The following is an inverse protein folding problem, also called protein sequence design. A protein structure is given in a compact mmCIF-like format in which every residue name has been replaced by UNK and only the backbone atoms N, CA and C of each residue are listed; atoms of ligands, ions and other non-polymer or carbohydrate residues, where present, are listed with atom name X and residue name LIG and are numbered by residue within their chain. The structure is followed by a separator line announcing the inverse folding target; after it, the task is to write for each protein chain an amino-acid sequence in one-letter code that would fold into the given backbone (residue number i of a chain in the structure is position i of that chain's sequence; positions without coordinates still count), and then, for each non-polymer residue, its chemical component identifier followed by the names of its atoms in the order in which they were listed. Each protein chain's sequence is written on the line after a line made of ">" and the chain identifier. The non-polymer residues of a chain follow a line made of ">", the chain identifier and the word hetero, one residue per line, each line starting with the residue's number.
data_IF_038922225781
#
_entry.id   IF_038922225781
#
_cell.length_a   1.000
_cell.length_b   1.000
_cell.length_c   1.000
_cell.angle_alpha   90.00
_cell.angle_beta   90.00
_cell.angle_gamma   90.00
#
_symmetry.space_group_name_H-M   'P 1'
#
loop_
_entity.id
_entity.type
_entity.pdbx_description
1 polymer ?
#
# COMPACT_ATOMS: atom_id res chain seq x y z
N UNK A 1 6.24 1.81 -22.11
CA UNK A 1 6.50 1.06 -20.92
C UNK A 1 6.08 2.23 -20.01
N UNK A 2 5.10 1.45 -18.95
CA UNK A 2 4.02 2.41 -17.78
C UNK A 2 5.71 1.58 -16.79
N UNK A 3 6.30 2.89 -16.18
CA UNK A 3 7.32 2.98 -15.36
C UNK A 3 6.65 2.38 -13.46
N UNK A 4 5.33 2.79 -13.50
CA UNK A 4 4.43 2.56 -12.31
C UNK A 4 3.69 1.43 -12.06
N UNK A 5 4.58 0.16 -11.38
CA UNK A 5 4.19 -1.09 -10.72
C UNK A 5 2.62 -1.04 -9.84
N UNK A 6 2.46 -1.93 -9.75
CA UNK A 6 1.16 -2.76 -8.95
C UNK A 6 -0.16 -1.64 -9.22
N UNK A 7 -0.11 -1.66 -10.49
CA UNK A 7 -1.50 -0.92 -11.35
C UNK A 7 -1.39 0.36 -11.03
N UNK A 8 -0.08 0.65 -10.79
CA UNK A 8 -0.32 2.73 -10.82
C UNK A 8 -0.36 3.14 -11.56
N UNK A 9 -1.01 4.33 -11.94
CA UNK A 9 -1.03 5.25 -12.99
C UNK A 9 0.02 6.26 -13.20
N UNK A 10 0.67 6.53 -14.49
CA UNK A 10 1.60 6.84 -14.56
C UNK A 10 1.50 8.46 -15.13
N UNK A 11 1.84 9.12 -14.82
CA UNK A 11 1.57 10.90 -15.30
C UNK A 11 2.83 11.86 -15.36
N UNK A 12 3.02 11.86 -16.61
CA UNK A 12 4.17 12.75 -17.02
C UNK A 12 4.41 14.16 -16.55
N UNK A 13 5.03 14.47 -16.35
CA UNK A 13 5.76 15.94 -15.74
C UNK A 13 6.65 16.77 -16.63
N UNK A 14 6.84 17.67 -16.30
CA UNK A 14 7.79 18.29 -17.53
C UNK A 14 9.05 18.14 -16.84
N UNK A 15 9.85 17.18 -17.76
CA UNK A 15 11.54 16.34 -17.65
C UNK A 15 11.10 15.49 -16.83
N UNK A 16 10.43 14.39 -15.90
CA UNK A 16 10.06 13.56 -15.32
C UNK A 16 8.35 12.73 -15.60
N UNK A 17 8.14 12.01 -14.55
CA UNK A 17 6.83 10.87 -14.51
C UNK A 17 6.71 11.29 -13.02
N UNK A 18 5.17 10.98 -12.54
CA UNK A 18 4.81 10.57 -11.56
C UNK A 18 4.03 9.13 -11.42
N UNK A 19 4.02 8.89 -10.65
CA UNK A 19 2.92 7.40 -10.19
C UNK A 19 1.83 7.38 -9.33
N UNK A 20 0.86 7.52 -9.85
CA UNK A 20 -0.33 7.80 -8.57
C UNK A 20 -0.54 6.37 -8.41
N UNK A 21 -0.52 6.24 -7.04
CA UNK A 21 -0.48 4.24 -6.54
C UNK A 21 -1.97 4.14 -6.80
N UNK A 22 -2.33 2.85 -6.64
CA UNK A 22 -3.06 2.31 -6.10
C UNK A 22 -3.73 1.81 -4.87
N UNK A 23 -4.61 1.98 -4.39
CA UNK A 23 -4.83 1.62 -2.62
C UNK A 23 -3.97 0.31 -2.23
N UNK A 24 -3.34 0.66 -0.88
CA UNK A 24 -2.42 -0.60 -0.82
C UNK A 24 -0.98 -0.52 -1.20
N UNK A 25 -0.32 0.61 -1.88
CA UNK A 25 0.84 0.89 -2.61
C UNK A 25 1.59 2.24 -2.08
N UNK A 26 3.12 2.64 -2.20
CA UNK A 26 3.28 3.29 -1.68
C UNK A 26 4.56 3.31 -2.82
N UNK A 27 5.68 4.84 -2.41
CA UNK A 27 6.78 4.89 -3.11
C UNK A 27 6.77 5.40 -4.47
N UNK A 28 8.18 6.25 -5.06
CA UNK A 28 8.14 6.47 -6.67
C UNK A 28 7.35 6.34 -7.43
N UNK A 29 7.19 4.95 -7.28
CA UNK A 29 6.97 3.92 -8.67
C UNK A 29 6.04 3.39 -8.41
N UNK A 30 5.52 3.20 -6.88
CA UNK A 30 4.56 2.36 -6.48
C UNK A 30 4.76 0.84 -5.89
N UNK A 31 6.27 0.52 -5.99
CA UNK A 31 6.64 -0.93 -5.57
C UNK A 31 6.76 -1.20 -4.03
N UNK A 32 6.00 -0.25 -2.84
CA UNK A 32 6.23 -0.75 -1.80
C UNK A 32 4.62 -1.14 -1.33
N UNK A 33 4.48 -1.70 -1.08
CA UNK A 33 3.08 -2.61 0.19
C UNK A 33 3.46 -1.38 0.88
N UNK A 34 2.25 -0.60 1.38
CA UNK A 34 1.67 -0.30 2.29
C UNK A 34 1.72 -0.63 3.57
N UNK A 35 2.15 -0.75 5.05
CA UNK A 35 1.97 -1.82 5.80
C UNK A 35 0.64 -1.30 6.70
N UNK A 36 -0.30 -1.12 6.75
CA UNK A 36 -1.53 -1.47 7.25
C UNK A 36 -1.61 -1.84 8.61
N UNK A 37 -0.73 -2.54 9.43
CA UNK A 37 -0.66 -3.52 10.21
C UNK A 37 -0.05 -1.86 11.35
N UNK A 38 0.73 -1.88 10.38
CA UNK A 38 2.41 -0.40 11.16
C UNK A 38 1.74 0.89 12.24
N UNK A 39 0.64 0.89 12.19
CA UNK A 39 -0.18 1.64 13.30
C UNK A 39 -1.10 1.08 13.79
N UNK A 40 -0.83 -0.34 14.37
CA UNK A 40 -1.58 -1.04 15.41
C UNK A 40 -2.77 -0.90 15.58
N UNK A 41 -4.00 -1.30 14.85
CA UNK A 41 -5.27 -0.46 14.72
C UNK A 41 -6.11 -1.65 14.56
N UNK A 42 -5.24 -3.58 15.45
CA UNK A 42 -6.09 -3.90 15.99
C UNK A 42 -6.33 -4.10 17.28
N UNK A 43 -7.55 -4.11 18.10
CA UNK A 43 -7.55 -4.23 19.67
C UNK A 43 -7.85 -5.42 20.14
N UNK A 44 -7.62 -5.48 21.40
CA UNK A 44 -7.92 -6.50 22.27
C UNK A 44 -6.76 -7.71 22.30
N UNK A 45 -5.60 -7.57 21.80
CA UNK A 45 -4.59 -8.31 21.13
C UNK A 45 -4.64 -8.95 20.42
N UNK A 46 -5.20 -8.61 19.20
CA UNK A 46 -5.91 -9.50 18.11
C UNK A 46 -4.84 -9.47 17.42
N UNK A 47 -4.53 -10.27 16.59
CA UNK A 47 -3.42 -10.40 15.58
C UNK A 47 -3.51 -9.65 14.10
N UNK A 48 -2.90 -8.60 13.92
CA UNK A 48 -2.97 -8.07 13.09
C UNK A 48 -2.46 -8.74 11.51
N UNK A 49 -3.07 -8.62 10.42
CA UNK A 49 -2.97 -9.63 9.44
C UNK A 49 -2.54 -8.37 8.14
N UNK A 50 -1.62 -7.79 7.44
CA UNK A 50 -1.21 -7.01 6.30
C UNK A 50 -1.96 -7.33 5.11
N UNK A 51 -2.78 -6.52 4.51
CA UNK A 51 -3.27 -6.69 3.13
C UNK A 51 -3.32 -5.69 1.96
N UNK A 52 -3.11 -5.61 1.45
CA UNK A 52 -3.36 -4.79 0.21
C UNK A 52 -4.10 -4.06 0.34
N UNK A 53 -4.09 -2.61 0.96
CA UNK A 53 -4.65 -1.63 1.11
C UNK A 53 -5.94 -1.61 2.23
N UNK A 54 -5.51 -3.03 3.09
CA UNK A 54 -6.88 -3.03 4.20
C UNK A 54 -5.71 -3.86 5.39
N UNK A 55 -6.12 -3.98 6.33
CA UNK A 55 -6.05 -5.25 7.26
C UNK A 55 -6.80 -5.79 7.47
N UNK A 56 -6.85 -7.10 8.28
CA UNK A 56 -7.71 -8.22 8.95
C UNK A 56 -7.13 -8.30 10.32
N UNK A 57 -7.98 -7.74 11.26
CA UNK A 57 -7.57 -8.79 12.56
C UNK A 57 -8.47 -9.89 12.97
N UNK A 58 -7.33 -10.95 13.41
CA UNK A 58 -7.60 -12.13 14.20
C UNK A 58 -7.67 -12.14 15.56
N UNK A 59 -9.19 -12.40 16.05
CA UNK A 59 -9.16 -12.63 17.57
C UNK A 59 -8.23 -14.05 17.56
N UNK A 60 -7.62 -14.21 19.09
CA UNK A 60 -7.16 -15.14 19.42
C UNK A 60 -8.71 -16.09 19.60
N UNK A 61 -8.39 -17.15 19.85
CA UNK A 61 -9.63 -17.79 20.57
C UNK A 61 -10.53 -18.19 21.98
#
# INVERSE_FOLDING_TARGET
>A
PNPCEHGGTCENTAGSFTCNCARGYAGPRCEQDVNECGSNPCLNDATCLDQIGDYTCICMP
#
